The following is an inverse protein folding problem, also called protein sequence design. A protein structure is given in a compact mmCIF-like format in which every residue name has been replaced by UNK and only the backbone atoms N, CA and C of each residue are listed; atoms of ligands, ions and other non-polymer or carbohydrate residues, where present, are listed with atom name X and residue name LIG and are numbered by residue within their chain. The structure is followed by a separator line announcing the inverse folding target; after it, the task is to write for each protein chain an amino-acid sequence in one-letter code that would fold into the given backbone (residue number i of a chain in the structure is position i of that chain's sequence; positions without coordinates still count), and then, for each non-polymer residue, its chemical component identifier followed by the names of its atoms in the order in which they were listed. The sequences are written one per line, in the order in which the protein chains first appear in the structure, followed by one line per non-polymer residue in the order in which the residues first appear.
data_IF_818935421650
#
_entry.id   IF_818935421650
#
_cell.length_a   1.000
_cell.length_b   1.000
_cell.length_c   1.000
_cell.angle_alpha   90.00
_cell.angle_beta   90.00
_cell.angle_gamma   90.00
#
_symmetry.space_group_name_H-M   'P 1'
#
loop_
_entity.id
_entity.type
_entity.pdbx_description
1 polymer ?
#
# COMPACT_ATOMS: atom_id res chain seq x y z
N UNK A 1 45.99 13.14 -70.91
CA UNK A 1 46.38 13.31 -69.54
C UNK A 1 45.25 14.17 -68.93
N UNK A 2 44.77 13.43 -67.92
CA UNK A 2 43.41 13.79 -67.14
C UNK A 2 43.81 13.64 -65.42
N UNK A 3 43.56 14.21 -64.53
CA UNK A 3 44.20 14.80 -63.60
C UNK A 3 43.06 13.31 -62.42
N UNK A 4 44.23 13.22 -61.51
CA UNK A 4 43.70 12.05 -60.33
C UNK A 4 43.18 12.53 -58.91
N UNK A 5 41.98 12.23 -58.90
CA UNK A 5 40.96 12.89 -57.47
C UNK A 5 41.24 11.64 -56.89
N UNK A 6 41.86 11.56 -55.78
CA UNK A 6 41.56 10.54 -54.51
C UNK A 6 40.62 11.29 -53.71
N UNK A 7 39.33 9.76 -53.60
CA UNK A 7 38.37 10.48 -52.99
C UNK A 7 38.64 9.72 -51.84
N UNK A 8 38.67 10.52 -50.45
CA UNK A 8 38.85 10.31 -48.83
C UNK A 8 37.64 10.00 -48.43
N UNK A 9 37.56 8.43 -47.92
CA UNK A 9 36.52 8.24 -46.79
C UNK A 9 36.07 8.59 -45.95
N UNK A 10 35.46 9.61 -45.46
CA UNK A 10 35.22 10.43 -44.29
C UNK A 10 34.22 9.41 -43.38
N UNK A 11 35.16 9.03 -42.10
CA UNK A 11 34.17 8.20 -41.45
C UNK A 11 34.01 9.24 -40.44
N UNK A 12 32.58 9.71 -40.35
CA UNK A 12 31.48 10.39 -39.05
C UNK A 12 30.92 9.50 -38.38
N UNK A 13 32.06 9.08 -37.46
CA UNK A 13 31.65 8.51 -36.02
C UNK A 13 31.08 9.52 -35.18
N UNK A 14 30.55 10.02 -35.11
CA UNK A 14 29.61 11.19 -34.30
C UNK A 14 29.08 10.84 -33.22
N UNK A 15 29.96 10.71 -31.74
CA UNK A 15 29.23 10.47 -30.42
C UNK A 15 28.62 10.71 -30.37
N UNK A 16 27.52 10.03 -30.37
CA UNK A 16 26.60 9.87 -29.26
C UNK A 16 26.37 9.66 -28.02
N UNK A 17 27.00 10.21 -27.22
CA UNK A 17 27.00 10.85 -25.77
C UNK A 17 26.78 11.82 -25.29
N UNK A 18 25.29 12.23 -25.91
CA UNK A 18 24.81 12.88 -24.87
C UNK A 18 22.86 13.02 -25.04
N UNK A 19 22.60 11.80 -24.39
CA UNK A 19 21.13 11.62 -24.10
C UNK A 19 21.23 10.78 -22.81
N UNK A 20 20.36 11.48 -21.78
CA UNK A 20 20.17 10.77 -20.45
C UNK A 20 21.24 10.92 -19.71
N UNK A 21 22.14 11.43 -19.27
CA UNK A 21 22.47 11.94 -17.77
C UNK A 21 20.77 12.01 -17.53
N UNK A 22 20.26 11.13 -16.40
CA UNK A 22 19.01 11.56 -15.64
C UNK A 22 19.70 13.42 -15.05
N UNK A 23 18.37 13.96 -15.72
CA UNK A 23 19.22 15.44 -14.80
C UNK A 23 18.88 14.77 -13.17
N UNK A 24 19.76 15.80 -12.56
CA UNK A 24 20.07 15.48 -11.48
C UNK A 24 19.46 16.42 -10.86
N UNK A 25 18.28 16.86 -11.24
CA UNK A 25 17.29 17.70 -10.71
C UNK A 25 16.38 16.59 -10.03
N UNK A 26 15.86 16.99 -8.80
CA UNK A 26 16.62 18.08 -7.62
C UNK A 26 16.48 17.72 -5.85
N UNK A 27 17.29 17.44 -5.48
CA UNK A 27 17.40 17.30 -4.22
C UNK A 27 17.43 18.89 -3.84
N UNK A 28 16.05 19.90 -3.80
CA UNK A 28 15.53 20.87 -3.56
C UNK A 28 16.36 20.97 -2.27
N UNK A 29 17.48 21.66 -1.65
CA UNK A 29 17.34 21.45 -0.40
C UNK A 29 16.14 22.27 0.29
N UNK A 30 15.49 21.94 1.85
CA UNK A 30 15.02 22.59 2.08
C UNK A 30 14.96 24.11 2.11
N UNK A 31 14.86 24.93 1.18
CA UNK A 31 15.27 26.36 1.15
C UNK A 31 13.98 26.81 1.60
N UNK A 32 13.43 26.73 2.59
CA UNK A 32 12.25 27.25 3.68
C UNK A 32 13.61 28.24 4.47
N UNK A 33 13.18 29.09 3.75
CA UNK A 33 13.54 30.56 4.90
C UNK A 33 12.70 30.37 6.22
N UNK A 34 12.01 29.35 6.29
CA UNK A 34 11.14 29.69 6.96
C UNK A 34 11.31 27.73 8.52
N UNK A 35 11.58 28.25 9.40
CA UNK A 35 11.60 27.59 10.56
C UNK A 35 11.43 26.28 10.87
N UNK A 36 11.49 25.09 10.37
CA UNK A 36 10.56 23.70 10.68
C UNK A 36 10.16 23.58 12.25
N UNK A 37 10.04 24.51 12.55
CA UNK A 37 9.31 23.72 14.26
C UNK A 37 7.78 24.39 14.15
N UNK A 38 7.05 23.60 14.31
CA UNK A 38 5.45 23.64 14.36
C UNK A 38 4.84 24.72 15.16
N UNK A 39 5.59 25.16 16.93
CA UNK A 39 5.34 26.05 17.36
C UNK A 39 5.55 27.63 16.74
N UNK A 40 6.38 27.35 15.86
CA UNK A 40 6.11 29.12 15.04
C UNK A 40 5.16 29.54 14.35
N UNK A 41 4.10 28.57 13.97
CA UNK A 41 2.79 28.83 13.76
C UNK A 41 2.00 29.26 15.02
N UNK A 42 2.21 29.09 15.84
CA UNK A 42 1.02 29.12 16.73
C UNK A 42 1.61 30.40 17.79
N UNK A 43 0.83 31.24 17.79
CA UNK A 43 0.82 32.85 18.44
C UNK A 43 0.68 31.91 20.42
N UNK A 44 1.66 33.03 20.50
CA UNK A 44 2.51 32.65 21.81
C UNK A 44 1.23 33.13 22.92
N UNK A 45 0.31 33.90 22.79
CA UNK A 45 -0.94 34.87 23.68
C UNK A 45 -1.80 33.79 23.68
N UNK A 46 -2.08 33.15 22.31
CA UNK A 46 -3.64 32.04 22.25
C UNK A 46 -3.27 30.67 22.61
N UNK A 47 -1.58 30.16 22.68
CA UNK A 47 -1.38 28.85 22.65
C UNK A 47 -2.29 27.73 23.55
N UNK A 48 -2.14 28.73 24.57
CA UNK A 48 -3.03 27.74 25.76
C UNK A 48 -4.40 27.54 25.47
N UNK A 49 -5.16 28.34 24.83
CA UNK A 49 -6.59 28.48 24.25
C UNK A 49 -6.81 27.38 22.80
N UNK A 50 -7.83 26.57 23.76
CA UNK A 50 -8.58 25.23 22.59
C UNK A 50 -9.16 25.57 21.44
N UNK A 51 -8.66 25.18 20.04
CA UNK A 51 -9.20 25.17 19.06
C UNK A 51 -10.53 24.97 18.78
N UNK A 52 -10.97 24.32 19.62
CA UNK A 52 -12.83 24.38 19.62
C UNK A 52 -13.06 23.72 20.60
N UNK A 53 -14.44 24.31 20.83
CA UNK A 53 -14.79 23.92 22.17
C UNK A 53 -14.91 22.46 22.69
N UNK A 54 -15.45 22.63 23.98
CA UNK A 54 -15.48 21.05 25.10
C UNK A 54 -16.74 20.47 24.38
N UNK A 55 -17.98 21.17 24.03
CA UNK A 55 -19.01 20.70 22.97
C UNK A 55 -18.57 19.75 21.83
N UNK A 56 -18.01 20.63 21.07
CA UNK A 56 -17.61 19.73 20.00
C UNK A 56 -16.40 18.84 20.16
N UNK A 57 -15.15 19.07 20.76
CA UNK A 57 -14.50 17.73 21.55
C UNK A 57 -15.00 16.68 21.79
N UNK A 58 -16.11 17.11 23.29
CA UNK A 58 -17.05 15.25 23.28
C UNK A 58 -17.74 14.74 22.20
N UNK A 59 -18.24 15.66 21.15
CA UNK A 59 -19.04 15.05 19.93
C UNK A 59 -18.12 14.30 19.16
N UNK A 60 -17.08 14.95 18.74
CA UNK A 60 -15.68 14.55 18.16
C UNK A 60 -15.31 13.08 18.92
N UNK A 61 -15.34 13.49 20.31
CA UNK A 61 -14.14 12.07 21.13
C UNK A 61 -15.92 10.96 20.57
N UNK A 62 -16.82 10.98 21.18
CA UNK A 62 -17.89 10.12 20.68
C UNK A 62 -17.67 9.41 19.38
N UNK A 63 -17.82 9.98 18.48
CA UNK A 63 -18.31 9.76 17.33
C UNK A 63 -16.49 9.08 16.46
N UNK A 64 -15.55 9.32 17.29
CA UNK A 64 -14.57 8.65 16.93
C UNK A 64 -14.46 7.31 17.55
N UNK A 65 -14.61 6.87 18.88
CA UNK A 65 -14.73 6.00 19.38
C UNK A 65 -15.91 5.52 18.81
N UNK A 66 -16.50 5.68 18.51
CA UNK A 66 -17.98 4.68 17.55
C UNK A 66 -17.32 4.32 16.63
N UNK A 67 -16.56 5.06 15.64
CA UNK A 67 -16.06 4.96 14.07
C UNK A 67 -14.95 3.63 14.46
N UNK A 68 -14.15 3.67 15.26
CA UNK A 68 -12.94 2.85 16.11
C UNK A 68 -13.14 1.71 16.05
N UNK A 69 -14.54 1.63 17.14
CA UNK A 69 -15.04 -0.18 17.60
C UNK A 69 -15.99 -0.32 16.63
N UNK A 70 -16.17 0.16 15.62
CA UNK A 70 -17.52 -0.51 14.56
C UNK A 70 -16.94 -1.59 14.28
N UNK A 71 -15.85 -2.07 13.76
CA UNK A 71 -15.44 -3.70 13.41
C UNK A 71 -15.89 -4.87 14.41
N UNK A 72 -16.12 -4.67 15.72
CA UNK A 72 -16.80 -5.27 16.55
C UNK A 72 -18.17 -5.35 16.41
N UNK A 73 -18.80 -4.07 16.39
CA UNK A 73 -20.30 -4.21 16.11
C UNK A 73 -20.93 -4.28 14.90
N UNK A 74 -20.15 -5.20 14.07
CA UNK A 74 -20.44 -5.87 12.76
C UNK A 74 -20.83 -7.17 12.81
N UNK A 75 -20.82 -7.81 13.62
CA UNK A 75 -20.34 -9.56 13.89
C UNK A 75 -21.72 -9.98 13.78
N UNK A 76 -22.78 -9.13 14.16
CA UNK A 76 -24.26 -10.38 13.88
C UNK A 76 -25.08 -9.95 12.48
N UNK A 77 -24.33 -8.62 11.76
CA UNK A 77 -25.31 -8.86 10.55
C UNK A 77 -24.08 -7.58 9.27
N UNK A 78 -23.03 -7.31 9.71
CA UNK A 78 -22.69 -6.08 8.84
C UNK A 78 -21.78 -5.93 7.90
N UNK A 79 -21.32 -7.49 7.56
CA UNK A 79 -20.39 -7.42 6.32
C UNK A 79 -21.15 -7.41 5.16
N UNK A 80 -21.72 -5.73 4.79
CA UNK A 80 -22.45 -5.87 3.74
C UNK A 80 -22.17 -6.60 2.60
N UNK A 81 -20.94 -6.81 2.22
CA UNK A 81 -20.87 -7.41 0.70
C UNK A 81 -20.93 -9.26 0.80
N UNK A 82 -22.29 -9.45 0.45
CA UNK A 82 -22.33 -10.95 0.28
C UNK A 82 -20.79 -11.53 -1.09
N UNK A 83 -20.94 -12.74 -0.61
CA UNK A 83 -19.71 -13.82 -1.49
C UNK A 83 -19.16 -13.45 -2.37
N UNK A 84 -20.50 -13.05 -3.12
CA UNK A 84 -20.41 -12.75 -4.55
C UNK A 84 -19.89 -10.94 -4.68
N UNK A 85 -19.82 -10.09 -3.95
CA UNK A 85 -19.07 -8.90 -3.80
C UNK A 85 -17.78 -9.16 -3.24
N UNK A 86 -17.62 -9.91 -2.46
CA UNK A 86 -15.98 -10.10 -2.50
C UNK A 86 -15.37 -10.50 -3.47
N UNK A 87 -16.52 -11.88 -4.07
CA UNK A 87 -15.27 -12.39 -5.04
C UNK A 87 -15.14 -11.36 -6.44
N UNK A 88 -16.12 -10.55 -6.39
CA UNK A 88 -16.10 -9.36 -7.87
C UNK A 88 -14.99 -8.40 -7.49
N UNK A 89 -14.51 -7.92 -5.89
CA UNK A 89 -13.67 -7.22 -5.82
C UNK A 89 -12.05 -7.70 -6.03
N UNK A 90 -12.00 -9.20 -5.30
CA UNK A 90 -10.87 -9.91 -5.60
C UNK A 90 -10.34 -10.35 -6.96
N UNK A 91 -11.51 -10.49 -7.92
CA UNK A 91 -11.52 -10.48 -9.21
C UNK A 91 -11.02 -9.51 -9.59
N UNK A 92 -11.35 -7.81 -9.43
CA UNK A 92 -10.91 -6.84 -10.02
C UNK A 92 -9.79 -6.80 -9.76
N UNK A 93 -9.63 -7.07 -8.93
CA UNK A 93 -7.40 -6.83 -8.14
C UNK A 93 -7.03 -7.44 -8.52
N UNK A 94 -7.14 -9.05 -9.01
CA UNK A 94 -6.10 -10.00 -9.45
C UNK A 94 -5.87 -9.55 -11.19
N UNK A 95 -7.12 -8.98 -11.99
CA UNK A 95 -7.30 -8.68 -12.90
C UNK A 95 -6.19 -7.34 -13.23
N UNK A 96 -6.41 -6.92 -12.24
CA UNK A 96 -5.35 -5.50 -11.93
C UNK A 96 -3.67 -6.06 -12.44
N UNK A 97 -3.71 -6.86 -11.74
CA UNK A 97 -2.19 -6.98 -11.43
C UNK A 97 -1.67 -8.49 -12.58
N UNK A 98 -3.13 -8.61 -13.49
CA UNK A 98 -2.75 -10.48 -14.11
C UNK A 98 -1.41 -9.79 -14.93
N UNK A 99 -1.82 -8.95 -15.87
CA UNK A 99 -1.09 -8.29 -16.75
C UNK A 99 0.04 -7.21 -17.16
N UNK A 100 0.47 -6.87 -15.67
CA UNK A 100 1.72 -6.19 -15.55
C UNK A 100 2.00 -7.01 -14.27
N UNK A 101 2.87 -8.21 -13.99
CA UNK A 101 3.41 -8.85 -13.18
C UNK A 101 4.47 -7.75 -12.11
N UNK A 102 4.84 -6.74 -12.21
CA UNK A 102 5.63 -6.66 -12.36
C UNK A 102 7.22 -6.70 -12.13
N UNK A 103 7.92 -5.71 -10.82
CA UNK A 103 9.37 -6.67 -10.52
C UNK A 103 9.21 -6.77 -8.91
N UNK A 104 10.13 -7.44 -8.09
CA UNK A 104 10.29 -7.65 -6.66
C UNK A 104 11.51 -6.95 -6.81
N UNK A 105 11.77 -6.88 -5.07
CA UNK A 105 12.96 -6.32 -4.46
C UNK A 105 14.46 -6.51 -4.96
N UNK A 106 14.42 -7.16 -5.67
CA UNK A 106 15.79 -7.34 -6.78
C UNK A 106 15.74 -6.80 -8.19
N UNK A 107 14.49 -6.07 -8.12
CA UNK A 107 14.03 -5.46 -9.76
C UNK A 107 13.63 -6.39 -10.99
N UNK A 108 13.77 -7.78 -10.90
CA UNK A 108 13.61 -8.68 -12.08
C UNK A 108 12.23 -8.73 -12.03
N UNK A 109 11.87 -9.30 -12.79
CA UNK A 109 10.19 -9.29 -13.52
C UNK A 109 9.65 -10.66 -12.51
N UNK A 110 8.30 -10.62 -11.96
CA UNK A 110 7.96 -11.58 -10.76
C UNK A 110 7.36 -12.32 -11.97
N UNK A 111 7.70 -13.36 -11.64
CA UNK A 111 7.25 -14.89 -12.87
C UNK A 111 5.69 -15.15 -12.57
N UNK A 112 5.18 -15.99 -13.68
CA UNK A 112 4.11 -16.34 -13.23
C UNK A 112 3.32 -16.91 -12.47
N UNK A 113 3.98 -17.85 -12.36
CA UNK A 113 3.93 -19.06 -10.93
C UNK A 113 4.00 -18.39 -9.87
N UNK A 114 4.45 -17.45 -9.31
CA UNK A 114 4.21 -16.14 -8.14
C UNK A 114 3.25 -15.51 -8.08
N UNK A 115 2.70 -14.88 -9.36
CA UNK A 115 1.35 -14.22 -9.49
C UNK A 115 0.43 -15.50 -8.65
N UNK A 116 0.50 -16.79 -9.33
CA UNK A 116 -0.74 -17.75 -9.54
C UNK A 116 -0.57 -18.49 -8.17
N UNK A 117 0.37 -18.24 -7.59
CA UNK A 117 0.54 -18.97 -6.11
C UNK A 117 0.20 -18.37 -4.92
N UNK A 118 0.32 -16.98 -5.07
CA UNK A 118 -0.30 -15.85 -4.20
C UNK A 118 -1.82 -15.85 -4.46
N UNK A 119 -2.43 -15.94 -6.07
CA UNK A 119 -4.16 -16.02 -5.90
C UNK A 119 -4.49 -17.68 -5.76
N UNK A 120 -3.18 -18.58 -5.71
CA UNK A 120 -4.10 -19.52 -4.61
C UNK A 120 -4.49 -19.81 -3.35
N UNK A 121 -3.34 -19.26 -3.10
CA UNK A 121 -3.29 -18.82 -0.98
C UNK A 121 -4.30 -18.07 -0.93
N UNK A 122 -5.07 -17.33 -1.66
CA UNK A 122 -6.04 -16.38 -1.35
C UNK A 122 -7.34 -16.91 -1.13
N UNK A 123 -7.58 -18.10 -1.19
CA UNK A 123 -9.12 -19.17 -1.18
C UNK A 123 -10.11 -18.39 -1.18
N UNK A 124 -10.58 -17.91 -2.48
CA UNK A 124 -11.20 -16.67 -2.83
C UNK A 124 -13.12 -17.12 -2.75
N UNK A 125 -12.84 -18.33 -3.17
CA UNK A 125 -14.15 -19.40 -3.38
C UNK A 125 -14.30 -19.77 -1.97
N UNK A 126 -13.85 -20.29 -1.03
CA UNK A 126 -14.36 -20.36 0.36
C UNK A 126 -14.70 -19.18 1.31
N UNK A 127 -14.87 -17.89 1.17
CA UNK A 127 -15.37 -16.53 1.30
C UNK A 127 -16.71 -16.81 1.76
N UNK A 128 -17.37 -16.18 3.34
CA UNK A 128 -16.02 -15.81 4.57
C UNK A 128 -15.67 -17.59 4.60
N UNK A 129 -14.43 -17.57 5.17
CA UNK A 129 -14.13 -18.72 5.89
C UNK A 129 -13.92 -19.06 7.66
N UNK A 130 -13.82 -17.57 8.17
CA UNK A 130 -14.23 -16.76 9.31
C UNK A 130 -14.98 -15.39 9.28
N UNK A 131 -15.48 -16.08 10.70
CA UNK A 131 -16.31 -14.65 11.11
C UNK A 131 -15.82 -14.08 12.77
N UNK A 132 -14.52 -13.54 12.64
CA UNK A 132 -14.31 -13.02 14.53
C UNK A 132 -13.94 -11.72 14.34
N UNK A 133 -14.21 -11.23 15.66
CA UNK A 133 -13.65 -9.98 16.29
C UNK A 133 -11.91 -9.92 16.80
N UNK A 134 -11.60 -9.43 16.10
CA UNK A 134 -9.95 -9.41 16.80
C UNK A 134 -9.37 -7.98 16.64
N UNK A 135 -8.27 -8.15 17.59
CA UNK A 135 -7.18 -6.29 17.69
C UNK A 135 -5.51 -6.74 17.38
N UNK A 136 -5.42 -5.80 16.22
CA UNK A 136 -3.98 -5.92 16.14
C UNK A 136 -2.87 -5.71 17.05
N UNK A 137 -1.85 -6.87 17.21
CA UNK A 137 -1.14 -6.80 18.59
C UNK A 137 0.18 -6.52 17.83
N UNK A 138 0.39 -6.18 16.69
CA UNK A 138 1.76 -5.78 16.28
C UNK A 138 1.15 -4.30 15.05
N UNK A 139 1.79 -3.88 14.73
CA UNK A 139 1.87 -2.64 13.42
C UNK A 139 1.38 -4.08 12.01
N UNK A 140 0.99 -3.62 11.60
CA UNK A 140 0.29 -4.98 10.00
C UNK A 140 -0.10 -3.90 8.92
N UNK A 141 0.64 -4.44 7.57
CA UNK A 141 0.56 -4.30 6.57
C UNK A 141 -0.64 -4.32 5.94
N UNK A 142 -1.63 -3.31 4.96
CA UNK A 142 -2.28 -3.69 4.89
C UNK A 142 -2.09 -3.70 3.03
N UNK A 143 -2.42 -4.42 2.53
CA UNK A 143 -1.97 -4.74 1.07
C UNK A 143 -3.17 -5.51 0.71
N UNK A 144 -2.76 -5.09 -1.35
CA UNK A 144 -3.85 -5.26 -1.68
C UNK A 144 -3.90 -7.11 -2.53
N UNK A 145 -2.51 -7.86 -2.22
CA UNK A 145 -2.59 -9.25 -2.59
C UNK A 145 -1.75 -9.86 -1.43
N UNK A 146 -2.12 -11.11 -0.86
CA UNK A 146 -1.51 -11.53 0.36
C UNK A 146 -0.12 -11.76 0.07
N UNK A 147 0.78 -11.08 -0.09
CA UNK A 147 2.10 -11.45 0.01
C UNK A 147 3.02 -10.39 0.99
N UNK A 148 4.02 -10.87 1.13
CA UNK A 148 5.43 -9.85 1.31
C UNK A 148 6.00 -9.12 0.53
N UNK A 149 6.19 -9.80 -0.49
CA UNK A 149 7.04 -9.05 -1.71
C UNK A 149 6.10 -8.29 -2.21
N UNK A 150 7.29 -7.04 -2.44
CA UNK A 150 6.78 -5.77 -3.28
C UNK A 150 6.01 -6.31 -4.44
N UNK A 151 5.70 -4.89 -5.66
CA UNK A 151 5.53 -5.25 -6.39
C UNK A 151 5.61 -3.58 -7.13
N UNK A 152 6.76 -3.50 -8.18
CA UNK A 152 7.49 -2.54 -8.92
C UNK A 152 6.97 -2.60 -10.10
N UNK A 153 6.23 -1.06 -10.67
CA UNK A 153 5.76 -0.98 -12.40
C UNK A 153 7.11 -1.62 -12.94
N UNK A 154 7.67 -0.10 -13.16
CA UNK A 154 9.36 -0.11 -13.82
C UNK A 154 10.05 0.62 -13.01
N UNK A 155 10.78 0.42 -12.03
CA UNK A 155 11.76 0.69 -11.46
C UNK A 155 13.07 2.00 -12.05
N UNK A 156 13.05 1.37 -13.37
CA UNK A 156 13.83 2.83 -14.01
C UNK A 156 12.98 4.04 -14.57
N UNK A 157 12.00 4.02 -14.51
CA UNK A 157 10.46 4.97 -14.60
C UNK A 157 10.58 5.04 -13.09
N UNK A 158 10.85 6.98 -13.10
CA UNK A 158 10.73 7.87 -11.94
C UNK A 158 9.22 7.60 -11.02
N UNK A 159 9.27 7.13 -10.18
CA UNK A 159 7.84 7.61 -9.02
C UNK A 159 7.22 5.68 -9.54
N UNK A 160 8.04 4.98 -10.17
CA UNK A 160 7.29 3.85 -10.39
C UNK A 160 7.94 2.33 -9.51
N UNK A 161 9.60 2.78 -9.16
CA UNK A 161 10.54 1.69 -8.27
C UNK A 161 10.31 1.91 -6.37
N UNK A 162 11.19 1.96 -5.93
CA UNK A 162 11.29 1.88 -4.45
C UNK A 162 11.07 3.32 -4.11
N UNK A 163 10.35 3.91 -3.52
CA UNK A 163 9.48 3.27 -2.32
C UNK A 163 8.06 2.93 -3.02
N UNK A 164 7.45 2.95 -3.95
CA UNK A 164 6.15 3.02 -4.81
C UNK A 164 5.98 1.55 -4.81
N UNK A 165 5.82 0.78 -3.10
CA UNK A 165 5.30 -0.35 -4.13
C UNK A 165 3.26 -0.59 -4.13
N UNK A 166 3.16 -0.79 -5.33
CA UNK A 166 1.92 -0.84 -5.73
C UNK A 166 0.89 -2.08 -4.74
N UNK A 167 1.42 -2.71 -4.05
CA UNK A 167 0.54 -4.17 -3.12
C UNK A 167 0.43 -2.98 -2.43
N UNK A 168 1.42 -1.90 -1.40
CA UNK A 168 1.11 -1.44 -0.33
C UNK A 168 0.15 -0.80 -0.42
N UNK A 169 -0.94 -1.21 0.67
CA UNK A 169 -2.27 -0.02 0.62
C UNK A 169 -2.28 1.20 1.97
N UNK A 170 -1.92 0.55 2.80
CA UNK A 170 -1.76 0.93 4.31
C UNK A 170 -1.47 0.41 5.34
N UNK A 171 -1.02 0.79 6.75
CA UNK A 171 -0.45 0.56 7.69
C UNK A 171 -1.64 0.22 8.80
N UNK A 172 -2.26 -1.11 9.21
CA UNK A 172 -2.57 -0.74 10.86
C UNK A 172 -1.76 -1.18 11.77
N UNK A 173 -1.61 0.23 13.06
CA UNK A 173 -1.16 0.29 13.96
C UNK A 173 -1.18 -1.12 15.30
N UNK A 174 -0.73 -1.09 15.51
CA UNK A 174 -1.20 -2.12 17.37
C UNK A 174 -2.14 -1.64 17.96
N UNK A 175 -3.05 -2.29 18.43
CA UNK A 175 -4.57 -1.97 19.42
C UNK A 175 -5.61 -1.42 18.03
N UNK A 176 -5.42 -1.57 17.19
CA UNK A 176 -6.09 -1.12 15.68
C UNK A 176 -7.26 -2.92 15.84
N UNK A 177 -8.49 -2.48 16.44
CA UNK A 177 -10.62 -2.98 16.12
C UNK A 177 -9.82 -3.56 14.64
N UNK A 178 -10.53 -4.79 14.44
CA UNK A 178 -10.62 -5.27 13.19
C UNK A 178 -11.47 -6.41 13.46
N UNK A 179 -12.16 -7.35 12.38
CA UNK A 179 -12.91 -8.15 11.69
C UNK A 179 -12.03 -8.44 10.59
N UNK A 180 -12.04 -10.26 11.25
CA UNK A 180 -11.46 -11.67 9.92
C UNK A 180 -12.45 -11.75 9.57
N UNK A 181 -12.54 -11.89 8.11
CA UNK A 181 -13.78 -12.96 7.62
C UNK A 181 -13.26 -13.92 6.80
N UNK A 182 -11.85 -13.95 6.27
CA UNK A 182 -11.15 -14.94 5.61
C UNK A 182 -9.69 -15.38 6.21
N UNK A 183 -9.20 -16.31 6.06
CA UNK A 183 -7.73 -16.38 6.47
C UNK A 183 -7.17 -16.92 4.91
N UNK A 184 -6.21 -17.17 4.39
CA UNK A 184 -5.68 -17.63 3.57
C UNK A 184 -5.61 -19.02 3.27
N UNK A 185 -5.32 -19.63 2.29
CA UNK A 185 -5.02 -21.26 2.68
C UNK A 185 -4.10 -21.36 3.45
N UNK A 186 -2.84 -20.80 3.17
CA UNK A 186 -1.49 -21.61 4.52
C UNK A 186 -1.54 -20.65 5.41
N UNK A 187 -2.74 -20.06 5.76
CA UNK A 187 -3.08 -19.43 7.66
C UNK A 187 -2.26 -18.06 7.52
N UNK A 188 -1.26 -17.71 6.69
CA UNK A 188 0.16 -16.68 7.17
C UNK A 188 -0.40 -15.39 6.91
N UNK A 189 -2.36 -15.59 6.13
CA UNK A 189 -2.99 -13.72 6.01
C UNK A 189 -4.41 -13.97 6.03
N UNK A 190 -4.67 -12.23 6.43
CA UNK A 190 -6.02 -12.41 6.44
C UNK A 190 -6.49 -11.12 5.97
N UNK A 191 -7.82 -11.27 5.25
CA UNK A 191 -8.77 -10.65 4.63
C UNK A 191 -9.40 -10.01 6.03
N UNK A 192 -9.31 -8.58 6.40
CA UNK A 192 -9.79 -7.96 7.33
C UNK A 192 -10.64 -6.64 6.94
N UNK A 193 -12.00 -6.69 8.00
CA UNK A 193 -12.46 -5.46 8.07
C UNK A 193 -12.23 -4.31 8.92
N UNK A 194 -11.81 -2.86 8.70
CA UNK A 194 -11.50 -1.85 9.61
C UNK A 194 -11.73 -0.80 9.29
N UNK A 195 -11.56 -0.31 10.16
CA UNK A 195 -12.23 1.44 10.04
C UNK A 195 -11.06 2.39 9.86
N UNK A 196 -10.62 2.32 8.38
CA UNK A 196 -10.20 4.02 7.86
C UNK A 196 -10.89 3.92 6.94
N UNK A 197 -11.63 5.12 6.07
CA UNK A 197 -12.22 5.62 5.19
C UNK A 197 -12.68 4.32 4.31
N UNK A 198 -13.46 3.15 4.96
CA UNK A 198 -14.56 2.62 3.72
C UNK A 198 -13.71 1.93 3.09
N UNK A 199 -12.63 0.88 3.35
CA UNK A 199 -12.14 -0.35 2.77
C UNK A 199 -11.97 -1.67 3.49
N UNK A 200 -12.21 -2.14 3.31
CA UNK A 200 -12.14 -3.84 3.37
C UNK A 200 -10.83 -4.73 3.11
N UNK A 201 -9.92 -5.29 3.28
CA UNK A 201 -8.49 -5.47 2.52
C UNK A 201 -7.42 -6.43 3.29
N UNK A 202 -6.52 -6.93 2.47
CA UNK A 202 -5.57 -7.83 3.32
C UNK A 202 -4.70 -7.55 3.82
N UNK A 203 -4.41 -8.12 5.12
CA UNK A 203 -3.47 -7.59 5.92
C UNK A 203 -2.80 -8.49 6.47
N UNK A 204 -0.88 -8.12 6.19
CA UNK A 204 0.16 -9.22 6.74
C UNK A 204 0.18 -9.35 7.94
N UNK A 205 0.32 -10.03 8.55
CA UNK A 205 0.45 -10.05 10.48
C UNK A 205 0.94 -11.44 10.34
N UNK A 206 2.39 -12.07 11.06
CA UNK A 206 2.78 -13.66 11.55
C UNK A 206 1.66 -13.90 12.08
N UNK A 207 0.47 -15.10 11.60
CA UNK A 207 -0.30 -16.08 12.10
C UNK A 207 0.53 -17.21 12.29
N UNK A 208 1.95 -16.86 12.82
CA UNK A 208 1.95 -18.22 13.41
C UNK A 208 1.58 -18.67 14.60
N UNK A 209 0.99 -19.54 14.47
CA UNK A 209 0.37 -19.85 15.50
C UNK A 209 0.01 -19.33 16.46
N UNK A 210 -1.13 -18.84 16.92
CA UNK A 210 -1.67 -17.91 18.22
C UNK A 210 -1.03 -16.78 18.87
N UNK A 211 -1.16 -15.60 18.12
CA UNK A 211 -0.77 -14.62 18.85
C UNK A 211 -1.94 -13.73 18.26
N UNK A 212 -3.44 -13.74 18.11
CA UNK A 212 -4.96 -12.86 17.98
C UNK A 212 -5.08 -13.21 19.61
N UNK A 213 -5.40 -12.23 20.63
CA UNK A 213 -5.65 -12.46 21.85
C UNK A 213 -7.31 -12.61 21.58
N UNK A 214 -8.04 -13.80 21.42
CA UNK A 214 -9.34 -13.93 21.26
C UNK A 214 -9.91 -13.60 22.99
N UNK A 215 -10.78 -12.38 23.04
CA UNK A 215 -11.82 -12.26 23.93
C UNK A 215 -13.35 -13.22 23.23
#
# INVERSE_FOLDING_TARGET
MKKILFLTFGVLITTNIFAQRASCDLIQPITFAENQNIYRFVAKQTAYKPLISARKQTKYKKNFFQHFFSPWKISRFGFTKSAASYRKDQAANINRFRHNLGRGENYQLNPRSWFNEIVANMDILKFPNINRNAITVHNAALRYMPTTDPHFDNPHIAGQGYPFDDFQKSMLMVGTPIHIYQISKQGDCAFVWFIQMVVSRWVMGLVRHYQLMTY
#
